data_IF_572346439183
#
_entry.id   IF_572346439183
#
_cell.length_a   1.000
_cell.length_b   1.000
_cell.length_c   1.000
_cell.angle_alpha   90.00
_cell.angle_beta   90.00
_cell.angle_gamma   90.00
#
_symmetry.space_group_name_H-M   'P 1'
#
loop_
_entity.id
_entity.type
_entity.pdbx_description
1 polymer ?
#
# COMPACT_ATOMS: atom_id res chain seq x y z
N UNK A 1 12.04 1.43 -13.67
CA UNK A 1 10.85 2.01 -12.68
C UNK A 1 9.66 2.48 -12.76
N UNK A 2 8.49 1.47 -13.60
CA UNK A 2 7.07 2.27 -13.49
C UNK A 2 6.89 2.19 -12.05
N UNK A 3 6.42 3.59 -11.24
CA UNK A 3 5.74 3.51 -10.15
C UNK A 3 4.48 3.26 -9.83
N UNK A 4 4.26 1.81 -9.48
CA UNK A 4 3.20 1.11 -9.35
C UNK A 4 2.19 1.74 -8.28
N UNK A 5 2.95 2.04 -7.34
CA UNK A 5 2.14 2.01 -5.96
C UNK A 5 2.94 3.45 -5.36
N UNK A 6 3.67 3.86 -5.21
CA UNK A 6 4.94 5.07 -4.75
C UNK A 6 5.02 6.21 -5.74
N UNK A 7 3.67 6.72 -6.05
CA UNK A 7 3.45 8.26 -6.76
C UNK A 7 3.01 9.48 -6.25
N UNK A 8 2.64 10.21 -7.00
CA UNK A 8 2.38 11.23 -6.21
C UNK A 8 0.77 11.70 -5.21
N UNK A 9 -0.13 10.18 -5.80
CA UNK A 9 -1.33 9.79 -5.13
C UNK A 9 -0.73 9.20 -3.73
N UNK A 10 -0.18 8.07 -3.27
CA UNK A 10 0.36 8.28 -2.28
C UNK A 10 1.15 8.71 -1.53
N UNK A 11 1.60 9.89 -1.74
CA UNK A 11 2.35 10.95 -0.83
C UNK A 11 1.05 11.55 -0.50
N UNK A 12 -0.01 11.63 -1.01
CA UNK A 12 -1.58 12.22 -0.32
C UNK A 12 -1.77 11.41 1.44
N UNK A 13 -1.49 10.30 1.40
CA UNK A 13 -1.71 9.90 2.83
C UNK A 13 -1.59 10.51 3.94
N UNK A 14 0.12 11.01 3.85
CA UNK A 14 0.37 11.31 4.71
C UNK A 14 0.00 12.76 5.59
N UNK A 15 -0.72 13.60 4.98
CA UNK A 15 -1.94 14.75 5.44
C UNK A 15 -2.82 14.20 6.17
N UNK A 16 -2.93 12.71 6.67
CA UNK A 16 -3.83 12.11 7.64
C UNK A 16 -5.06 12.75 7.64
N UNK A 17 -5.07 13.11 8.94
CA UNK A 17 -6.92 13.81 9.69
C UNK A 17 -6.96 15.22 9.02
N UNK A 18 -5.49 16.07 8.60
CA UNK A 18 -5.75 17.67 8.25
C UNK A 18 -5.96 17.66 6.88
N UNK A 19 -6.45 16.19 5.74
CA UNK A 19 -6.89 16.62 5.04
C UNK A 19 -7.79 15.29 4.55
N UNK A 20 -8.95 15.14 5.88
CA UNK A 20 -8.84 13.48 5.69
C UNK A 20 -9.79 12.87 4.34
N UNK A 21 -10.18 13.89 3.66
CA UNK A 21 -10.86 13.83 2.02
C UNK A 21 -9.92 13.04 1.64
N UNK A 22 -8.74 13.86 1.27
CA UNK A 22 -7.95 13.80 0.02
C UNK A 22 -7.09 12.13 0.59
N UNK A 23 -6.41 12.15 2.15
CA UNK A 23 -5.82 11.30 2.72
C UNK A 23 -6.30 9.71 2.56
N UNK A 24 -7.91 9.89 2.86
CA UNK A 24 -8.53 8.64 2.89
C UNK A 24 -9.21 8.56 1.37
N UNK A 25 -9.39 8.93 -0.05
CA UNK A 25 -9.34 8.77 -1.10
C UNK A 25 -7.53 7.87 -1.77
N UNK A 26 -6.63 8.71 -1.28
CA UNK A 26 -5.67 8.15 -2.14
C UNK A 26 -5.27 7.00 -1.27
N UNK A 27 -5.50 6.30 0.28
CA UNK A 27 -5.52 5.35 1.13
C UNK A 27 -6.41 4.01 0.73
N UNK A 28 -7.20 4.70 -0.01
CA UNK A 28 -8.84 3.48 -0.74
C UNK A 28 -8.39 3.34 -2.17
N UNK A 29 -7.79 4.41 -2.94
CA UNK A 29 -6.63 3.52 -4.01
C UNK A 29 -5.90 3.02 -4.31
N UNK A 30 -5.03 3.30 -2.82
CA UNK A 30 -4.00 2.08 -3.05
C UNK A 30 -3.56 0.75 -2.52
N UNK A 31 -5.22 0.51 -1.43
CA UNK A 31 -5.63 -0.42 -1.31
C UNK A 31 -6.59 -1.34 -2.25
N UNK A 32 -6.95 -0.61 -2.86
CA UNK A 32 -7.80 -1.34 -4.52
C UNK A 32 -6.45 -1.44 -5.19
N UNK A 33 -5.46 -0.60 -5.61
CA UNK A 33 -4.44 -1.38 -6.31
C UNK A 33 -3.59 -2.17 -5.98
N UNK A 34 -3.28 -2.25 -4.72
CA UNK A 34 -2.75 -3.50 -3.84
C UNK A 34 -3.57 -4.89 -4.82
N UNK A 35 -4.84 -5.16 -4.25
CA UNK A 35 -5.27 -6.16 -4.63
C UNK A 35 -5.49 -6.58 -6.05
N UNK A 36 -5.65 -5.21 -7.06
CA UNK A 36 -5.48 -5.45 -8.25
C UNK A 36 -4.02 -6.52 -8.82
N UNK A 37 -2.76 -5.73 -8.24
CA UNK A 37 -2.03 -6.29 -8.33
C UNK A 37 -1.41 -7.76 -7.74
N UNK A 38 -1.90 -8.07 -6.59
CA UNK A 38 -2.08 -9.34 -5.41
C UNK A 38 -2.74 -10.31 -7.17
N UNK A 39 -3.64 -9.92 -7.34
CA UNK A 39 -4.61 -10.69 -8.25
C UNK A 39 -3.90 -11.15 -10.03
N UNK A 40 -2.78 -9.95 -10.10
CA UNK A 40 -1.93 -10.44 -11.17
C UNK A 40 -1.01 -11.12 -10.86
N UNK A 41 -0.46 -11.28 -10.03
CA UNK A 41 0.85 -11.80 -9.29
C UNK A 41 0.18 -13.36 -8.96
N UNK A 42 -0.99 -13.45 -8.10
CA UNK A 42 -1.51 -14.79 -7.96
C UNK A 42 -1.96 -15.65 -8.64
N UNK A 43 -2.72 -14.83 -10.32
CA UNK A 43 -2.74 -15.71 -11.27
C UNK A 43 -1.58 -15.87 -12.16
N UNK A 44 -0.47 -15.83 -11.97
CA UNK A 44 0.84 -16.13 -12.86
C UNK A 44 1.36 -17.03 -11.73
N UNK A 45 1.85 -16.75 -10.83
CA UNK A 45 2.94 -17.48 -9.69
C UNK A 45 2.16 -18.23 -8.56
N UNK A 46 1.21 -17.77 -7.90
CA UNK A 46 0.76 -18.48 -7.29
C UNK A 46 0.74 -17.48 -5.74
N UNK A 47 -0.45 -17.73 -4.81
CA UNK A 47 0.03 -17.21 -3.34
C UNK A 47 1.23 -16.98 -2.67
N UNK A 48 1.76 -17.79 -2.80
CA UNK A 48 3.04 -17.48 -1.64
C UNK A 48 3.68 -16.82 -2.69
N UNK A 49 3.95 -16.43 -3.68
CA UNK A 49 4.57 -15.21 -4.57
C UNK A 49 4.28 -13.79 -4.45
N UNK A 50 2.65 -14.27 -4.30
CA UNK A 50 2.03 -12.57 -3.50
C UNK A 50 2.16 -12.37 -2.28
N UNK A 51 2.47 -12.89 -1.76
CA UNK A 51 3.42 -12.63 0.12
C UNK A 51 4.29 -12.54 0.25
N UNK A 52 5.49 -12.90 -0.39
CA UNK A 52 6.66 -12.77 -0.68
C UNK A 52 7.18 -11.51 -1.75
N UNK A 53 6.51 -11.32 -2.66
CA UNK A 53 6.46 -9.68 -3.54
C UNK A 53 6.16 -8.86 -2.75
N UNK A 54 5.19 -8.70 -2.36
CA UNK A 54 3.99 -7.58 -1.67
C UNK A 54 4.33 -7.50 0.05
N UNK A 55 4.72 -8.15 0.29
CA UNK A 55 4.29 -8.07 2.34
C UNK A 55 2.65 -8.10 2.46
N UNK A 56 2.02 -8.72 1.30
CA UNK A 56 0.63 -8.54 1.29
C UNK A 56 -0.30 -7.90 2.32
N UNK A 57 0.10 -9.36 3.47
CA UNK A 57 -0.90 -9.44 4.75
C UNK A 57 -0.32 -8.05 5.73
N UNK A 58 0.94 -7.52 5.63
CA UNK A 58 1.69 -6.98 6.57
C UNK A 58 1.26 -5.40 5.67
N UNK A 59 1.61 -5.68 5.13
CA UNK A 59 1.13 -3.66 3.74
C UNK A 59 -0.39 -3.66 3.88
N UNK A 60 -0.89 -4.54 2.92
CA UNK A 60 -2.81 -4.30 3.56
C UNK A 60 -3.18 -3.87 5.36
N UNK A 61 -2.85 -4.40 5.70
CA UNK A 61 -2.87 -4.45 7.19
C UNK A 61 -2.65 -2.87 7.57
N UNK A 62 -1.16 -2.28 7.00
CA UNK A 62 -0.88 -1.37 7.73
C UNK A 62 -1.47 -0.38 6.64
N UNK A 63 -2.21 -0.47 5.50
CA UNK A 63 -2.67 0.97 4.52
C UNK A 63 -4.41 1.00 5.45
N UNK A 64 -4.39 -0.35 5.82
CA UNK A 64 -5.86 -0.71 6.65
C UNK A 64 -6.08 0.67 7.81
N UNK A 65 -4.78 0.36 8.86
CA UNK A 65 -5.04 0.83 10.67
C UNK A 65 -4.49 2.15 9.59
N UNK A 66 -3.58 2.80 8.29
CA UNK A 66 -3.66 4.52 8.11
C UNK A 66 -5.59 4.70 7.96
N UNK A 67 -6.51 3.93 6.73
CA UNK A 67 -7.43 4.55 6.64
C UNK A 67 -8.05 4.74 8.21
N UNK A 68 -8.24 3.58 9.05
CA UNK A 68 -8.84 3.47 10.42
C UNK A 68 -8.52 4.68 11.31
N UNK A 69 -7.37 5.06 11.03
CA UNK A 69 -6.48 6.91 11.66
C UNK A 69 -7.22 7.51 11.05
N UNK A 70 -7.37 7.47 9.60
CA UNK A 70 -7.80 9.03 8.78
C UNK A 70 -9.60 9.01 9.16
N UNK A 71 -9.87 8.12 8.87
CA UNK A 71 -11.85 7.95 8.79
C UNK A 71 -12.52 7.77 9.92
N UNK A 72 -11.55 6.60 11.51
CA UNK A 72 -12.47 7.08 12.56
C UNK A 72 -12.12 8.08 13.48
N UNK A 73 -12.93 9.48 13.72
CA UNK A 73 -12.57 9.90 14.79
C UNK A 73 -12.11 9.12 16.47
N UNK A 74 -12.32 8.12 16.87
CA UNK A 74 -12.17 7.38 18.24
C UNK A 74 -11.41 6.31 17.98
N UNK A 75 -10.39 6.13 16.34
CA UNK A 75 -9.46 4.87 16.47
C UNK A 75 -8.63 5.40 17.12
N UNK A 76 -7.93 4.28 17.50
CA UNK A 76 -7.58 3.52 18.92
C UNK A 76 -5.68 3.91 18.12
N UNK A 77 -5.82 4.42 16.81
CA UNK A 77 -4.65 4.42 16.07
C UNK A 77 -3.80 5.79 16.53
N UNK A 78 -2.76 5.97 17.08
CA UNK A 78 -2.14 7.20 17.62
C UNK A 78 -1.47 7.94 16.22
N UNK A 79 -0.99 8.96 15.91
CA UNK A 79 -0.54 9.80 14.65
C UNK A 79 1.12 9.10 14.77
N UNK A 80 1.60 8.40 15.94
CA UNK A 80 2.72 7.49 15.55
C UNK A 80 2.75 6.38 15.02
N UNK A 81 1.79 5.77 15.83
CA UNK A 81 1.07 4.56 14.52
C UNK A 81 0.83 4.59 13.35
N UNK A 82 0.26 5.68 12.78
CA UNK A 82 -0.07 5.84 11.85
C UNK A 82 0.84 6.53 11.13
N UNK A 83 2.00 7.07 11.10
CA UNK A 83 3.63 7.10 10.82
C UNK A 83 4.19 6.06 10.22
N UNK A 84 3.84 4.94 11.82
CA UNK A 84 4.94 3.65 11.04
C UNK A 84 4.24 2.52 10.72
N UNK A 85 2.62 2.41 9.97
CA UNK A 85 2.13 1.81 9.58
C UNK A 85 2.42 2.51 8.15
N UNK A 86 2.69 3.64 7.82
CA UNK A 86 2.78 4.20 6.84
C UNK A 86 4.04 4.03 6.19
N UNK A 87 5.03 4.12 6.89
CA UNK A 87 6.39 4.11 6.74
C UNK A 87 6.42 2.84 6.00
N UNK A 88 6.23 1.93 7.62
CA UNK A 88 6.02 0.05 6.74
C UNK A 88 5.74 0.08 5.63
N UNK A 89 4.47 0.37 5.05
CA UNK A 89 3.82 -0.03 3.79
C UNK A 89 4.63 0.83 2.28
N UNK A 90 5.07 1.76 2.89
CA UNK A 90 5.57 2.73 1.72
C UNK A 90 7.07 1.74 1.73
N UNK A 91 7.90 1.53 2.58
CA UNK A 91 8.87 0.66 2.62
C UNK A 91 8.87 -0.75 1.80
N UNK A 92 7.78 -1.17 2.39
CA UNK A 92 7.81 -2.41 1.31
C UNK A 92 7.23 -2.70 -0.55
N UNK A 93 6.16 -1.56 -0.86
CA UNK A 93 6.24 -1.35 -1.52
C UNK A 93 7.25 -0.94 -2.32
N UNK A 94 8.26 0.14 -2.11
CA UNK A 94 9.31 0.50 -2.77
C UNK A 94 10.09 -0.98 -3.34
N UNK A 95 10.14 -1.27 -2.50
CA UNK A 95 10.80 -2.95 -2.56
C UNK A 95 10.04 -3.98 -3.34
N UNK A 96 8.67 -4.07 -3.44
CA UNK A 96 7.85 -4.73 -4.24
C UNK A 96 7.90 -3.94 -6.16
N UNK A 97 8.02 -2.87 -6.10
CA UNK A 97 8.41 -2.35 -7.07
C UNK A 97 9.34 -2.35 -7.77
N UNK A 98 10.75 -2.86 -7.21
CA UNK A 98 11.85 -3.38 -7.49
C UNK A 98 11.97 -4.66 -8.28
N UNK A 99 11.38 -5.52 -7.02
CA UNK A 99 11.37 -6.80 -7.74
C UNK A 99 10.60 -6.81 -8.90
N UNK A 100 9.23 -6.19 -9.30
CA UNK A 100 8.66 -6.01 -10.66
C UNK A 100 9.14 -5.72 -11.58
N UNK A 101 10.13 -4.67 -11.64
CA UNK A 101 11.64 -4.18 -12.23
C UNK A 101 12.46 -5.61 -12.60
N UNK A 102 13.00 -6.56 -11.80
CA UNK A 102 13.84 -7.28 -11.90
C UNK A 102 13.42 -8.36 -11.97
N UNK A 103 12.38 -8.77 -11.61
CA UNK A 103 11.84 -10.49 -11.53
C UNK A 103 10.64 -10.68 -12.29
N UNK A 104 9.59 -9.65 -12.46
CA UNK A 104 8.01 -9.80 -12.83
C UNK A 104 8.57 -8.79 -13.97
N UNK A 105 8.85 -8.36 -15.10
CA UNK A 105 8.46 -7.09 -16.15
C UNK A 105 7.50 -7.96 -17.07
N UNK A 106 7.09 -9.06 -17.68
CA UNK A 106 6.56 -9.87 -17.90
C UNK A 106 5.01 -9.42 -17.57
N UNK A 107 4.87 -9.29 -16.21
CA UNK A 107 3.22 -8.82 -16.30
C UNK A 107 2.40 -7.52 -16.64
N UNK A 108 3.38 -6.34 -16.99
CA UNK A 108 3.46 -5.12 -17.79
C UNK A 108 2.94 -4.38 -16.87
N UNK A 109 2.54 -4.77 -15.02
CA UNK A 109 2.12 -4.02 -13.86
C UNK A 109 2.93 -1.90 -14.17
#
# INVERSE_FOLDING_TARGET
MKKVFIDHLFSKIVEGRYEKALSAAATKAKLEQLEDVRNAIQSAYGEEAVQNVLWYREVKRSLEQCLEFIENPHSQVTDADFIIYLGYAQTQLKEAERIFDSELSELEL
#
